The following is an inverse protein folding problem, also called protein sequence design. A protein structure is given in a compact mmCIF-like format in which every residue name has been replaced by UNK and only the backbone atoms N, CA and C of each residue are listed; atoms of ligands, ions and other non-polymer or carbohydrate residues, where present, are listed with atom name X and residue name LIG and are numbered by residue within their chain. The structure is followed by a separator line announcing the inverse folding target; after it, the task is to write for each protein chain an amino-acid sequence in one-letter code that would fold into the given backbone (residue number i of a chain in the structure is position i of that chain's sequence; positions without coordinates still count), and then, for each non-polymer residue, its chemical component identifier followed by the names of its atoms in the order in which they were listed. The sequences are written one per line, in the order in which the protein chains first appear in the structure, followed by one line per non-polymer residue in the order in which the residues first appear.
data_IF_771468481920
#
_entry.id   IF_771468481920
#
_cell.length_a   1.000
_cell.length_b   1.000
_cell.length_c   1.000
_cell.angle_alpha   90.00
_cell.angle_beta   90.00
_cell.angle_gamma   90.00
#
_symmetry.space_group_name_H-M   'P 1'
#
loop_
_entity.id
_entity.type
_entity.pdbx_description
1 polymer ?
#
# COMPACT_ATOMS: atom_id res chain seq x y z
N UNK A 1 -13.89 -4.08 -19.36
CA UNK A 1 -13.03 -5.05 -19.52
C UNK A 1 -11.51 -4.70 -17.86
N UNK A 2 -11.38 -5.79 -17.43
CA UNK A 2 -10.43 -5.38 -16.19
C UNK A 2 -9.09 -6.12 -16.77
N UNK A 3 -8.34 -4.95 -17.07
CA UNK A 3 -7.18 -5.43 -17.98
C UNK A 3 -6.05 -6.00 -16.55
N UNK A 4 -6.00 -7.55 -16.06
CA UNK A 4 -5.33 -7.92 -15.13
C UNK A 4 -4.11 -7.46 -15.24
N UNK A 5 -3.16 -6.85 -13.84
CA UNK A 5 -1.87 -6.38 -14.16
C UNK A 5 -0.90 -7.45 -14.83
N UNK A 6 0.06 -6.90 -15.64
CA UNK A 6 0.99 -7.88 -15.71
C UNK A 6 1.59 -8.66 -14.90
N UNK A 7 1.87 -8.26 -13.91
CA UNK A 7 2.65 -8.50 -12.24
C UNK A 7 2.05 -9.21 -11.73
N UNK A 8 0.61 -10.05 -11.63
CA UNK A 8 -0.35 -10.58 -10.85
C UNK A 8 0.57 -12.07 -10.32
N UNK A 9 0.55 -12.20 -8.96
CA UNK A 9 1.08 -13.08 -8.73
C UNK A 9 0.00 -14.15 -8.84
N UNK A 10 -1.14 -14.00 -8.36
CA UNK A 10 -2.09 -14.63 -7.94
C UNK A 10 -2.34 -16.14 -8.51
N UNK A 11 -1.46 -16.93 -9.46
CA UNK A 11 -1.29 -18.35 -10.31
C UNK A 11 0.20 -18.75 -9.72
N UNK A 12 0.83 -17.56 -8.96
CA UNK A 12 2.59 -18.36 -8.83
C UNK A 12 2.22 -18.70 -7.58
N UNK A 13 3.70 -19.76 -7.62
CA UNK A 13 3.79 -20.47 -6.30
C UNK A 13 4.18 -19.52 -4.87
N UNK A 14 4.30 -18.03 -5.06
CA UNK A 14 4.51 -17.10 -4.13
C UNK A 14 3.76 -15.94 -4.36
N UNK A 15 3.79 -15.05 -3.35
CA UNK A 15 2.72 -14.07 -3.25
C UNK A 15 3.96 -13.01 -3.27
N UNK A 16 3.15 -11.80 -3.91
CA UNK A 16 4.13 -10.59 -3.53
C UNK A 16 3.05 -9.08 -3.35
N UNK A 17 3.32 -8.21 -2.48
CA UNK A 17 3.27 -6.76 -2.09
C UNK A 17 4.69 -5.68 -2.39
N UNK A 18 4.26 -4.46 -2.75
CA UNK A 18 5.37 -3.67 -2.93
C UNK A 18 4.26 -2.48 -2.39
N UNK A 19 5.52 -2.12 -1.96
CA UNK A 19 5.31 -0.11 -1.32
C UNK A 19 5.72 0.81 -2.52
N UNK A 20 5.10 1.79 -2.65
CA UNK A 20 5.21 2.49 -3.79
C UNK A 20 5.15 4.16 -3.48
N UNK A 21 6.11 4.70 -4.05
CA UNK A 21 5.59 6.45 -3.68
C UNK A 21 5.43 6.91 -4.97
N UNK A 22 4.70 7.52 -5.09
CA UNK A 22 3.87 8.38 -6.37
C UNK A 22 4.07 10.21 -6.15
N UNK A 23 4.82 10.48 -7.32
CA UNK A 23 5.09 12.04 -6.88
C UNK A 23 4.22 12.54 -8.03
N UNK A 24 3.70 13.62 -7.69
CA UNK A 24 2.75 14.26 -8.18
C UNK A 24 3.05 16.43 -8.31
N UNK A 25 2.57 16.35 -9.26
CA UNK A 25 2.88 18.01 -9.96
C UNK A 25 1.38 18.57 -9.81
N UNK A 26 1.05 19.45 -8.98
CA UNK A 26 -0.19 20.57 -9.44
C UNK A 26 -0.16 21.59 -10.23
N UNK A 27 -0.92 21.71 -11.19
CA UNK A 27 -0.63 23.05 -12.25
C UNK A 27 -1.99 24.60 -11.72
N UNK A 28 -1.66 25.31 -12.35
CA UNK A 28 -2.44 26.29 -12.44
C UNK A 28 -3.82 26.30 -12.05
N UNK A 29 -4.27 25.12 -13.31
CA UNK A 29 -5.27 24.89 -12.98
C UNK A 29 -6.15 23.96 -12.08
N UNK A 30 -5.25 23.43 -11.39
CA UNK A 30 -5.69 22.17 -10.58
C UNK A 30 -5.60 20.83 -11.23
N UNK A 31 -4.77 21.26 -11.89
CA UNK A 31 -4.81 19.22 -12.86
C UNK A 31 -3.67 18.98 -12.21
N UNK A 32 -3.65 17.20 -11.53
CA UNK A 32 -2.66 16.48 -11.33
C UNK A 32 -2.23 16.06 -12.62
N UNK A 33 -1.15 16.12 -12.55
CA UNK A 33 0.41 15.32 -13.26
C UNK A 33 1.08 14.16 -12.42
N UNK A 34 1.05 13.35 -12.90
CA UNK A 34 2.20 12.20 -12.59
C UNK A 34 2.97 12.57 -13.12
N UNK A 35 4.54 12.32 -11.77
CA UNK A 35 5.86 12.59 -12.61
C UNK A 35 6.32 11.48 -12.70
N UNK A 36 6.87 10.89 -11.26
CA UNK A 36 7.17 9.41 -11.12
C UNK A 36 6.98 8.56 -10.41
N UNK A 37 7.19 7.22 -10.49
CA UNK A 37 6.98 5.92 -9.52
C UNK A 37 7.59 5.71 -9.26
N UNK A 38 8.36 5.54 -7.30
CA UNK A 38 9.44 5.54 -6.64
C UNK A 38 9.13 4.05 -6.58
N UNK A 39 9.70 2.34 -6.84
CA UNK A 39 9.72 1.32 -6.12
C UNK A 39 10.37 0.82 -5.10
N UNK A 40 10.80 1.73 -4.26
CA UNK A 40 11.34 1.78 -3.22
C UNK A 40 11.25 2.96 -2.59
N UNK A 41 10.12 3.54 -1.77
CA UNK A 41 10.22 5.52 -1.66
C UNK A 41 10.70 4.88 0.24
N UNK A 42 11.21 5.96 0.65
CA UNK A 42 11.36 6.70 2.35
C UNK A 42 9.78 7.10 2.57
N UNK A 43 10.14 7.21 3.65
CA UNK A 43 8.69 7.74 4.53
C UNK A 43 9.12 8.99 5.14
N UNK A 44 8.47 9.91 5.40
CA UNK A 44 8.55 10.93 6.53
C UNK A 44 8.80 10.41 8.28
N UNK A 45 9.28 10.82 8.59
CA UNK A 45 9.90 10.32 9.63
C UNK A 45 8.60 10.35 11.04
N UNK A 46 7.69 11.60 10.63
CA UNK A 46 6.93 11.27 11.73
C UNK A 46 5.59 10.38 11.19
N UNK A 47 5.49 10.02 10.16
CA UNK A 47 4.99 9.26 9.46
C UNK A 47 5.14 7.88 9.24
N UNK A 48 6.49 7.67 9.79
CA UNK A 48 6.82 6.50 9.56
C UNK A 48 6.18 5.08 10.58
N UNK A 49 5.77 5.60 11.75
CA UNK A 49 5.15 4.28 12.52
C UNK A 49 3.95 3.95 12.26
N UNK A 50 2.86 4.99 11.77
CA UNK A 50 1.58 4.63 10.93
C UNK A 50 1.34 3.84 10.22
N UNK A 51 2.46 4.12 9.02
CA UNK A 51 2.33 3.73 7.83
C UNK A 51 2.76 2.12 8.11
N UNK A 52 4.24 2.05 8.78
CA UNK A 52 4.85 0.61 8.95
C UNK A 52 3.96 -0.49 9.58
N UNK A 53 2.70 0.04 10.45
CA UNK A 53 1.89 -0.37 11.20
C UNK A 53 0.68 -1.13 10.04
N UNK A 54 0.27 -0.29 9.40
CA UNK A 54 -0.57 -0.54 8.72
C UNK A 54 -0.13 -1.35 7.24
N UNK A 55 1.12 -1.33 6.73
CA UNK A 55 1.73 -2.06 5.78
C UNK A 55 1.89 -4.26 6.44
N UNK A 56 1.85 -3.45 7.86
CA UNK A 56 2.10 -5.22 8.66
C UNK A 56 0.64 -5.48 8.70
N UNK A 57 -0.28 -4.66 8.98
CA UNK A 57 -1.63 -5.11 9.52
C UNK A 57 -2.65 -5.84 8.14
N UNK A 58 -2.24 -5.22 7.12
CA UNK A 58 -2.77 -5.26 5.64
C UNK A 58 -2.18 -5.96 4.05
N UNK A 59 -0.51 -6.48 4.76
CA UNK A 59 -0.47 -6.83 3.04
C UNK A 59 0.57 -7.93 3.86
N UNK A 60 0.67 -8.13 5.47
CA UNK A 60 1.53 -9.77 6.41
C UNK A 60 0.73 -10.26 7.00
N UNK A 61 0.06 -9.78 7.86
CA UNK A 61 -0.67 -10.14 8.71
C UNK A 61 -2.45 -10.91 8.02
N UNK A 62 -2.81 -10.46 6.81
CA UNK A 62 -3.27 -10.94 6.41
C UNK A 62 -3.54 -11.92 5.61
N UNK A 63 -1.83 -12.52 5.02
CA UNK A 63 -1.48 -13.38 4.91
C UNK A 63 -0.80 -14.61 5.82
N UNK A 64 -0.24 -14.17 6.74
CA UNK A 64 0.45 -14.96 7.73
C UNK A 64 -0.44 -14.09 9.12
N UNK A 65 -1.20 -14.47 9.60
CA UNK A 65 -2.28 -14.18 10.80
C UNK A 65 -1.19 -14.61 12.01
N UNK A 66 -1.21 -13.52 13.60
CA UNK A 66 -0.65 -12.89 14.25
C UNK A 66 -1.04 -14.90 15.27
N UNK A 67 -0.39 -15.20 16.19
CA UNK A 67 -0.84 -16.75 16.89
C UNK A 67 -2.10 -16.24 18.05
N UNK A 68 -2.07 -14.56 18.42
CA UNK A 68 -3.01 -14.71 19.34
C UNK A 68 -4.05 -13.18 18.68
N UNK A 69 -4.39 -13.35 17.83
CA UNK A 69 -5.15 -12.32 16.93
C UNK A 69 -6.40 -12.38 17.27
N UNK A 70 -7.01 -12.16 18.31
CA UNK A 70 -8.22 -10.89 18.53
C UNK A 70 -8.91 -10.47 17.40
N UNK A 71 -9.93 -10.63 16.99
CA UNK A 71 -10.69 -9.90 16.01
C UNK A 71 -10.15 -8.20 15.84
N UNK A 72 -9.97 -8.10 15.32
CA UNK A 72 -9.46 -6.17 15.83
C UNK A 72 -10.15 -5.81 15.03
N UNK A 73 -11.32 -5.23 16.12
CA UNK A 73 -12.23 -3.70 16.06
C UNK A 73 -11.31 -2.88 14.96
N UNK A 74 -12.33 -2.21 14.07
CA UNK A 74 -11.89 -1.56 13.10
C UNK A 74 -11.67 -0.11 13.53
N UNK A 75 -10.66 -0.07 13.92
CA UNK A 75 -9.75 1.14 13.35
C UNK A 75 -9.94 1.83 12.14
N UNK A 76 -10.31 3.23 12.24
CA UNK A 76 -9.70 4.13 11.00
C UNK A 76 -9.06 3.58 10.16
N UNK A 77 -9.28 3.04 9.15
CA UNK A 77 -7.89 2.48 8.47
C UNK A 77 -7.08 3.61 7.46
N UNK A 78 -5.86 3.91 7.91
CA UNK A 78 -4.66 5.13 8.00
C UNK A 78 -4.81 4.58 5.52
N UNK A 79 -4.85 3.80 5.28
CA UNK A 79 -5.28 3.19 3.58
C UNK A 79 -6.89 3.86 3.23
N UNK A 80 -7.10 3.92 1.65
CA UNK A 80 -7.96 4.48 1.28
C UNK A 80 -7.84 3.35 0.40
N UNK A 81 -8.95 1.99 0.09
CA UNK A 81 -9.02 0.73 -1.23
C UNK A 81 -9.10 1.68 -2.18
N UNK A 82 -8.90 1.60 -3.03
CA UNK A 82 -9.19 2.51 -4.54
C UNK A 82 -9.79 1.65 -5.03
#
# INVERSE_FOLDING_TARGET
MSVEPAISTRHLPYQSFQLFGFDFMVDEELKVWLIEVNGAPACAQKLYAELCQGIVDIAISSVFPPPDAEPQQSQPAAFVRL
#
